data_IF_057555313153
#
_entry.id   IF_057555313153
#
_cell.length_a   1.000
_cell.length_b   1.000
_cell.length_c   1.000
_cell.angle_alpha   90.00
_cell.angle_beta   90.00
_cell.angle_gamma   90.00
#
_symmetry.space_group_name_H-M   'P 1'
#
loop_
_entity.id
_entity.type
_entity.pdbx_description
1 polymer ?
#
# COMPACT_ATOMS: atom_id res chain seq x y z
N UNK A 1 10.11 -7.87 -30.29
CA UNK A 1 10.62 -6.97 -30.05
C UNK A 1 9.99 -6.55 -28.84
N UNK A 2 10.98 -7.01 -27.64
CA UNK A 2 10.17 -6.40 -26.33
C UNK A 2 9.61 -7.33 -25.82
N UNK A 3 9.99 -8.70 -25.19
CA UNK A 3 9.57 -9.34 -23.81
C UNK A 3 9.62 -8.61 -22.81
N UNK A 4 8.94 -8.55 -21.96
CA UNK A 4 8.62 -7.53 -21.03
C UNK A 4 7.37 -8.29 -20.08
N UNK A 5 7.56 -9.69 -20.12
CA UNK A 5 7.18 -9.76 -18.78
C UNK A 5 8.04 -9.03 -17.51
N UNK A 6 7.00 -8.30 -16.75
CA UNK A 6 7.42 -7.43 -15.69
C UNK A 6 7.27 -8.29 -14.36
N UNK A 7 7.92 -9.63 -14.72
CA UNK A 7 8.40 -11.11 -13.70
C UNK A 7 9.35 -10.11 -12.30
N UNK A 8 8.32 -9.12 -11.77
CA UNK A 8 8.20 -8.65 -10.74
C UNK A 8 8.45 -10.02 -9.48
N UNK A 9 9.55 -10.42 -9.27
CA UNK A 9 10.52 -10.95 -8.52
C UNK A 9 10.05 -10.61 -7.26
N UNK A 10 9.02 -10.19 -6.65
CA UNK A 10 8.80 -9.49 -5.37
C UNK A 10 9.57 -10.45 -4.06
N UNK A 11 10.79 -9.79 -3.52
CA UNK A 11 11.01 -10.83 -2.52
C UNK A 11 9.92 -11.12 -1.53
N UNK A 12 10.50 -11.91 -1.02
CA UNK A 12 8.85 -12.17 0.03
C UNK A 12 9.36 -11.37 1.46
N UNK A 13 7.55 -10.51 1.40
CA UNK A 13 7.54 -9.89 2.45
C UNK A 13 7.50 -9.87 3.75
N UNK A 14 8.95 -9.65 4.56
CA UNK A 14 9.01 -10.06 6.17
C UNK A 14 7.44 -9.38 7.52
N UNK A 15 7.05 -10.67 7.20
CA UNK A 15 5.92 -10.65 8.34
C UNK A 15 6.45 -10.46 9.39
N UNK A 16 6.36 -9.18 10.99
CA UNK A 16 6.24 -9.38 11.90
C UNK A 16 5.63 -10.55 12.86
N UNK A 17 6.10 -10.83 13.60
CA UNK A 17 5.33 -11.68 14.80
C UNK A 17 4.10 -10.71 15.54
N UNK A 18 2.89 -11.00 15.17
CA UNK A 18 1.52 -10.66 15.49
C UNK A 18 1.10 -9.60 14.45
N UNK A 19 2.03 -9.42 13.84
CA UNK A 19 1.43 -8.64 12.37
C UNK A 19 0.40 -9.46 11.53
N UNK A 20 -0.40 -8.34 10.90
CA UNK A 20 -1.63 -9.33 9.65
C UNK A 20 -0.99 -8.26 8.07
N UNK A 21 -1.37 -8.69 7.09
CA UNK A 21 -0.76 -8.64 5.85
C UNK A 21 -1.91 -8.50 4.79
N UNK A 22 -2.09 -7.69 3.53
CA UNK A 22 -2.67 -7.71 2.98
C UNK A 22 -2.13 -7.20 1.34
N UNK A 23 -2.53 -7.82 0.53
CA UNK A 23 -2.25 -7.46 -0.69
C UNK A 23 -2.99 -6.60 -1.46
N UNK A 24 -2.82 -5.46 -1.87
CA UNK A 24 -3.78 -4.46 -2.62
C UNK A 24 -3.46 -3.99 -4.08
N UNK A 25 -4.38 -4.28 -4.88
CA UNK A 25 -3.84 -3.96 -6.07
C UNK A 25 -4.34 -2.72 -6.67
N UNK A 26 -3.45 -1.71 -7.31
CA UNK A 26 -3.76 -0.43 -7.16
C UNK A 26 -4.76 -0.06 -8.51
N UNK A 27 -6.23 0.23 -8.88
CA UNK A 27 -6.43 0.37 -9.14
C UNK A 27 -7.01 1.58 -10.16
N UNK A 28 -6.44 2.62 -9.37
CA UNK A 28 -6.85 3.85 -9.92
C UNK A 28 -5.63 4.44 -10.93
N UNK A 29 -6.09 5.01 -11.80
CA UNK A 29 -4.87 5.81 -13.34
C UNK A 29 -3.92 6.11 -12.46
N UNK A 30 -3.81 7.12 -11.89
CA UNK A 30 -2.86 7.58 -11.38
C UNK A 30 -2.05 7.09 -10.35
N UNK A 31 -2.14 5.65 -10.04
CA UNK A 31 -1.46 5.02 -8.81
C UNK A 31 -1.24 6.12 -7.18
N UNK A 32 -0.51 5.68 -6.78
CA UNK A 32 -0.14 6.49 -5.42
C UNK A 32 0.88 8.26 -5.41
N UNK A 33 -0.07 8.54 -6.14
CA UNK A 33 0.51 10.02 -6.77
C UNK A 33 -0.03 10.99 -5.28
N UNK A 34 0.25 11.98 -5.13
CA UNK A 34 0.09 13.14 -4.02
C UNK A 34 -0.93 12.61 -3.34
N UNK A 35 -2.40 13.04 -4.29
CA UNK A 35 -3.91 13.21 -3.18
C UNK A 35 -3.77 11.40 -2.88
N UNK A 36 -3.77 10.47 -3.81
CA UNK A 36 -4.09 9.33 -3.22
C UNK A 36 -3.20 8.76 -1.97
N UNK A 37 -1.81 9.12 -2.24
CA UNK A 37 -0.88 9.54 -0.66
C UNK A 37 -1.37 9.60 0.46
N UNK A 38 -1.51 10.89 -0.07
CA UNK A 38 -2.07 11.78 1.29
C UNK A 38 -3.49 11.19 2.24
N UNK A 39 -4.45 10.47 1.25
CA UNK A 39 -5.74 9.73 1.70
C UNK A 39 -5.33 8.57 2.44
N UNK A 40 -3.94 7.95 1.90
CA UNK A 40 -3.41 6.70 2.44
C UNK A 40 -2.77 6.81 3.90
N UNK A 41 -2.52 7.76 3.79
CA UNK A 41 -1.27 8.46 4.92
C UNK A 41 -2.33 8.55 6.30
N UNK A 42 -3.07 9.20 5.77
CA UNK A 42 -4.14 9.70 6.89
C UNK A 42 -5.24 8.59 7.14
N UNK A 43 -5.80 7.52 6.01
CA UNK A 43 -6.56 6.63 6.72
C UNK A 43 -5.40 5.74 7.87
N UNK A 44 -4.03 5.28 7.36
CA UNK A 44 -3.19 4.53 8.31
C UNK A 44 -3.00 5.13 9.36
N UNK A 45 -2.82 6.94 9.04
CA UNK A 45 -2.87 7.77 10.70
C UNK A 45 -4.04 7.70 11.74
N UNK A 46 -5.07 6.90 11.51
CA UNK A 46 -6.08 7.27 11.72
C UNK A 46 -5.91 6.13 13.11
N UNK A 47 -5.40 5.50 12.64
CA UNK A 47 -5.65 4.09 13.47
C UNK A 47 -4.82 3.68 14.58
N UNK A 48 -4.52 2.95 15.35
CA UNK A 48 -3.68 2.98 16.57
C UNK A 48 -3.19 1.28 16.11
N UNK A 49 -2.18 2.08 15.30
CA UNK A 49 -1.17 0.69 14.35
C UNK A 49 -0.40 0.78 13.33
N UNK A 50 1.04 0.01 13.64
CA UNK A 50 2.13 0.86 12.74
C UNK A 50 1.82 -0.02 11.56
N UNK A 51 1.72 0.64 10.59
CA UNK A 51 1.30 0.49 8.93
C UNK A 51 2.77 0.57 8.06
N UNK A 52 2.86 -0.61 7.63
CA UNK A 52 4.31 -0.30 6.59
C UNK A 52 3.97 -1.12 5.14
N UNK A 53 4.08 -0.25 4.33
CA UNK A 53 3.89 -0.92 2.55
C UNK A 53 4.95 -1.44 2.14
N UNK A 54 4.77 -2.58 1.17
CA UNK A 54 6.22 -2.82 0.90
C UNK A 54 5.92 -3.04 -0.61
N UNK A 55 6.70 -2.66 -1.46
CA UNK A 55 7.14 -2.89 -3.32
C UNK A 55 7.82 -3.61 -3.71
N UNK A 56 8.16 -4.11 -3.97
CA UNK A 56 9.34 -4.71 -5.30
C UNK A 56 10.33 -4.60 -3.97
N UNK A 57 10.79 -4.65 -3.00
CA UNK A 57 11.59 -5.20 -1.83
C UNK A 57 11.84 -4.05 -1.42
N UNK A 58 11.43 -2.83 -1.32
CA UNK A 58 11.58 -1.58 -0.94
C UNK A 58 10.24 -1.48 0.29
N UNK A 59 10.04 -1.53 1.36
CA UNK A 59 9.08 -1.36 2.44
C UNK A 59 9.14 0.14 3.35
N UNK A 60 8.27 0.96 3.31
CA UNK A 60 8.10 2.40 3.93
C UNK A 60 7.01 2.38 4.42
N UNK A 61 7.08 3.64 5.55
CA UNK A 61 5.84 3.59 6.67
C UNK A 61 5.01 4.10 5.94
N UNK A 62 3.44 3.51 5.79
CA UNK A 62 2.13 4.04 5.19
C UNK A 62 2.21 5.85 5.91
N UNK A 63 2.52 5.74 7.13
CA UNK A 63 2.11 7.38 7.73
C UNK A 63 3.46 8.21 6.76
N UNK A 64 4.48 8.06 6.08
CA UNK A 64 5.63 8.90 5.47
C UNK A 64 4.99 8.63 4.07
N UNK A 65 4.21 10.04 3.76
CA UNK A 65 4.10 10.80 3.00
C UNK A 65 5.47 10.73 1.45
N UNK A 66 6.15 10.66 1.95
CA UNK A 66 7.26 11.28 0.86
C UNK A 66 7.84 9.51 0.45
N UNK A 67 8.40 8.51 1.57
CA UNK A 67 8.15 6.86 1.38
C UNK A 67 7.10 6.55 0.24
N UNK A 68 6.20 6.73 0.26
CA UNK A 68 4.51 6.27 -0.43
C UNK A 68 4.81 6.72 -1.74
N UNK A 69 5.08 7.75 -2.13
CA UNK A 69 5.82 8.83 -3.16
C UNK A 69 6.48 7.79 -3.55
N UNK A 70 7.66 7.65 -3.01
CA UNK A 70 9.10 7.47 -3.63
C UNK A 70 8.64 5.96 -4.20
N UNK A 71 7.50 4.97 -3.85
CA UNK A 71 7.40 3.53 -3.85
C UNK A 71 6.92 3.60 -5.42
N UNK A 72 6.19 4.72 -5.79
CA UNK A 72 5.92 4.65 -7.40
C UNK A 72 4.91 3.79 -7.32
N UNK A 73 4.35 3.33 -6.67
CA UNK A 73 3.01 2.31 -7.15
C UNK A 73 1.91 2.84 -8.14
N UNK A 74 2.05 2.54 -9.50
CA UNK A 74 1.29 2.55 -10.77
C UNK A 74 0.25 1.99 -10.28
N UNK A 75 -1.01 2.45 -11.55
CA UNK A 75 -2.01 1.52 -11.67
C UNK A 75 -1.38 -0.20 -12.28
N UNK A 76 -2.28 -1.14 -11.78
CA UNK A 76 -2.21 -2.16 -12.06
C UNK A 76 -0.47 -3.28 -11.07
N UNK A 77 -0.21 -2.13 -10.32
CA UNK A 77 1.01 -2.66 -9.51
C UNK A 77 0.45 -3.42 -7.89
N UNK A 78 0.48 -4.06 -7.70
CA UNK A 78 0.48 -4.57 -6.24
C UNK A 78 1.29 -4.30 -5.23
N UNK A 79 0.91 -3.76 -4.10
CA UNK A 79 1.25 -3.47 -3.09
C UNK A 79 1.30 -4.34 -1.71
N UNK A 80 2.07 -4.60 -0.59
CA UNK A 80 1.45 -5.83 0.51
C UNK A 80 1.96 -4.57 1.52
N UNK A 81 0.70 -4.25 2.06
CA UNK A 81 0.58 -3.55 3.37
C UNK A 81 0.36 -4.72 4.28
N UNK A 82 1.41 -4.31 5.60
CA UNK A 82 1.40 -4.77 7.06
C UNK A 82 1.41 -3.66 7.84
N UNK A 83 0.41 -4.17 8.45
CA UNK A 83 -0.25 -3.77 9.68
C UNK A 83 -0.08 -4.65 11.07
N UNK A 84 0.18 -3.88 12.22
CA UNK A 84 0.74 -4.66 13.86
C UNK A 84 0.17 -3.20 14.43
N UNK A 85 -0.40 -4.02 15.80
CA UNK A 85 -1.08 -3.52 16.54
C UNK A 85 -2.52 -3.56 17.35
N UNK A 86 -3.18 -2.61 18.03
CA UNK A 86 -4.37 -3.04 18.18
C UNK A 86 -5.99 -3.26 16.98
N UNK A 87 -5.31 -1.72 16.52
CA UNK A 87 -6.67 -1.82 15.27
C UNK A 87 -5.72 -1.92 14.10
N UNK A 88 -4.58 -3.02 14.03
CA UNK A 88 -4.10 -3.94 12.46
C UNK A 88 -5.14 -4.14 11.52
N UNK A 89 -6.23 -4.90 12.01
CA UNK A 89 -7.23 -5.36 11.11
C UNK A 89 -8.33 -4.23 10.71
N UNK A 90 -8.51 -3.71 11.27
CA UNK A 90 -9.14 -2.20 11.08
C UNK A 90 -8.80 -1.37 9.97
N UNK A 91 -7.09 -1.11 10.47
CA UNK A 91 -7.02 -0.39 9.49
C UNK A 91 -6.62 -1.06 8.01
N UNK A 92 -6.23 -2.05 8.00
CA UNK A 92 -6.06 -3.06 7.19
C UNK A 92 -7.13 -2.73 6.06
N UNK A 93 -8.21 -2.99 6.85
CA UNK A 93 -9.48 -3.36 6.21
C UNK A 93 -10.26 -1.74 5.34
N UNK A 94 -9.66 -1.24 6.50
CA UNK A 94 -10.21 0.58 5.77
C UNK A 94 -9.28 0.76 4.76
N UNK A 95 -7.92 0.45 4.49
CA UNK A 95 -7.18 0.46 3.49
C UNK A 95 -7.07 -0.28 2.34
N UNK A 96 -7.61 -1.80 2.51
CA UNK A 96 -8.13 -2.19 1.40
C UNK A 96 -9.33 -1.66 0.80
N UNK A 97 -9.95 -1.13 1.79
CA UNK A 97 -11.55 -0.40 1.02
C UNK A 97 -11.02 0.97 -0.02
N UNK A 98 -10.17 1.47 0.73
CA UNK A 98 -9.83 2.93 0.09
C UNK A 98 -9.49 2.83 -1.11
N UNK A 99 -8.02 1.53 -1.39
CA UNK A 99 -7.82 1.05 -2.92
C UNK A 99 -8.78 0.59 -3.78
N UNK A 100 -9.77 -0.30 -3.13
CA UNK A 100 -10.70 -0.60 -4.15
C UNK A 100 -11.50 0.36 -4.14
N UNK A 101 -11.89 1.20 -3.74
CA UNK A 101 -12.69 2.73 -4.13
C UNK A 101 -11.85 4.03 -4.66
N UNK A 102 -10.66 3.04 -5.57
CA UNK A 102 -9.84 4.34 -6.27
C UNK A 102 -9.61 5.44 -5.61
N UNK A 103 -8.96 5.29 -3.79
CA UNK A 103 -8.91 6.63 -3.04
C UNK A 103 -10.24 7.52 -3.16
N UNK A 104 -11.66 6.83 -3.49
CA UNK A 104 -12.58 8.06 -3.76
C UNK A 104 -12.04 8.96 -5.01
N UNK A 105 -10.92 8.60 -6.58
CA UNK A 105 -11.13 9.23 -7.13
C UNK A 105 -11.79 8.46 -8.60
N UNK A 106 -13.32 9.46 -8.84
CA UNK A 106 -13.81 7.97 -9.70
C UNK A 106 -13.73 8.58 -11.31
N UNK A 107 -12.28 7.88 -11.55
CA UNK A 107 -11.51 7.88 -13.06
C UNK A 107 -10.63 7.31 -13.08
#
# INVERSE_FOLDING_TARGET
MGDGEDDCDCPEVEIPAGAIYGEFQIVNKKGLHARATAKFVQCASSFDADVTVTRCGETVGATSIMGILTLGAGIGSTITVVAKGREAKEALTALQALVADRFGEGE
#
